data_IF_263718253596
#
_entry.id   IF_263718253596
#
_cell.length_a   1.000
_cell.length_b   1.000
_cell.length_c   1.000
_cell.angle_alpha   90.00
_cell.angle_beta   90.00
_cell.angle_gamma   90.00
#
_symmetry.space_group_name_H-M   'P 1'
#
loop_
_entity.id
_entity.type
_entity.pdbx_description
1 polymer ?
#
# COMPACT_ATOMS: atom_id res chain seq x y z
N UNK A 1 -18.27 -7.05 8.64
CA UNK A 1 -17.35 -7.84 9.16
C UNK A 1 -15.88 -7.26 8.92
N UNK A 2 -15.28 -6.80 9.58
CA UNK A 2 -14.53 -5.59 9.20
C UNK A 2 -12.83 -6.76 9.81
N UNK A 3 -12.54 -7.31 8.82
CA UNK A 3 -10.82 -7.49 8.44
C UNK A 3 -10.43 -9.04 8.93
N UNK A 4 -10.05 -9.57 7.91
CA UNK A 4 -9.31 -11.09 7.92
C UNK A 4 -7.56 -10.93 7.86
N UNK A 5 -6.52 -10.88 8.66
CA UNK A 5 -5.68 -11.47 8.67
C UNK A 5 -4.26 -10.69 9.26
N UNK A 6 -3.30 -11.73 9.74
CA UNK A 6 -2.10 -12.62 10.44
C UNK A 6 -1.24 -11.03 10.51
N UNK A 7 -0.89 -10.90 11.93
CA UNK A 7 0.53 -10.07 12.04
C UNK A 7 0.85 -10.15 13.44
N UNK A 8 0.60 -10.80 14.62
CA UNK A 8 1.19 -10.53 15.61
C UNK A 8 0.72 -9.35 16.58
N UNK A 9 -0.33 -8.45 16.33
CA UNK A 9 -1.74 -7.80 17.11
C UNK A 9 -2.60 -8.99 17.35
N UNK A 10 -3.61 -8.29 18.53
CA UNK A 10 -4.48 -9.75 18.80
C UNK A 10 -5.64 -9.29 17.93
N UNK A 11 -6.11 -9.96 16.66
CA UNK A 11 -6.98 -10.04 15.76
C UNK A 11 -8.81 -9.06 16.60
N UNK A 12 -8.49 -7.40 16.69
CA UNK A 12 -9.24 -7.27 17.03
C UNK A 12 -10.86 -7.51 16.64
N UNK A 13 -11.73 -8.20 17.17
CA UNK A 13 -13.18 -8.74 15.85
C UNK A 13 -13.66 -7.31 16.15
N UNK A 14 -13.81 -6.59 16.56
CA UNK A 14 -14.54 -5.12 16.59
C UNK A 14 -13.67 -3.96 16.69
N UNK A 15 -14.81 -2.96 15.60
CA UNK A 15 -13.79 -1.57 15.95
C UNK A 15 -14.08 -1.08 17.37
N UNK A 16 -14.67 -1.44 18.07
CA UNK A 16 -14.60 -0.68 19.96
C UNK A 16 -13.39 -0.67 20.51
N UNK A 17 -12.75 -2.40 20.36
CA UNK A 17 -11.55 -2.66 20.46
C UNK A 17 -9.96 -1.90 19.97
N UNK A 18 -9.85 -1.68 18.50
CA UNK A 18 -9.16 -1.10 18.59
C UNK A 18 -9.54 0.65 18.79
N UNK A 19 -10.61 1.44 19.15
CA UNK A 19 -10.66 2.49 19.50
C UNK A 19 -10.06 2.59 20.82
N UNK A 20 -10.37 1.32 21.89
CA UNK A 20 -9.41 1.17 23.34
C UNK A 20 -8.25 1.44 23.51
N UNK A 21 -7.68 1.12 22.15
CA UNK A 21 -6.23 0.56 22.07
C UNK A 21 -5.96 1.69 21.46
N UNK A 22 -6.22 2.51 20.58
CA UNK A 22 -5.93 4.01 20.08
C UNK A 22 -5.77 4.87 21.64
N UNK A 23 -6.93 5.03 22.07
CA UNK A 23 -6.99 6.04 23.59
C UNK A 23 -5.77 5.05 24.71
N UNK A 24 -5.61 3.95 24.29
CA UNK A 24 -4.35 3.63 25.61
C UNK A 24 -3.05 4.30 24.77
N UNK A 25 -2.72 4.20 23.56
CA UNK A 25 -1.47 4.25 22.66
C UNK A 25 -1.11 5.95 22.64
N UNK A 26 -2.69 6.38 22.78
CA UNK A 26 -2.47 8.00 22.63
C UNK A 26 -1.99 8.40 21.40
N UNK A 27 -1.80 8.02 19.97
CA UNK A 27 -1.47 8.67 18.79
C UNK A 27 -1.18 9.85 18.76
N UNK A 28 -0.20 10.84 18.34
CA UNK A 28 -0.88 12.07 17.83
C UNK A 28 -1.81 12.01 16.55
N UNK A 29 -1.35 11.26 16.14
CA UNK A 29 -2.20 11.12 14.74
C UNK A 29 -2.78 9.47 14.48
N UNK A 30 -3.53 9.42 13.37
CA UNK A 30 -3.58 8.14 12.82
C UNK A 30 -3.87 7.96 11.64
N UNK A 31 -3.33 7.20 10.82
CA UNK A 31 -3.32 7.36 9.44
C UNK A 31 -4.28 5.30 9.36
N UNK A 32 -5.26 6.15 8.43
CA UNK A 32 -6.29 4.84 8.35
C UNK A 32 -5.83 4.49 6.81
N UNK A 33 -5.45 2.85 6.69
CA UNK A 33 -4.99 2.41 5.36
C UNK A 33 -5.85 1.43 5.10
N UNK A 34 -5.92 0.94 3.58
CA UNK A 34 -6.60 0.25 2.66
C UNK A 34 -5.66 -0.10 1.85
N UNK A 35 -5.57 -1.97 1.53
CA UNK A 35 -4.17 -2.26 0.73
C UNK A 35 -4.95 -2.10 -0.78
N UNK A 36 -4.44 -1.32 -1.19
CA UNK A 36 -4.20 -0.84 -2.47
C UNK A 36 -3.86 -1.57 -4.07
N UNK A 37 -2.63 -2.18 -3.16
CA UNK A 37 -1.62 -2.95 -4.00
C UNK A 37 -2.39 -4.42 -4.57
N UNK A 38 -2.15 -5.53 -5.08
CA UNK A 38 -2.45 -6.54 -5.03
C UNK A 38 -1.92 -7.26 -3.61
N UNK A 39 -2.99 -7.75 -2.80
CA UNK A 39 -2.69 -8.61 -1.57
C UNK A 39 -2.34 -9.67 -1.97
N UNK A 40 -1.59 -10.44 -0.70
CA UNK A 40 -0.61 -11.45 -1.14
C UNK A 40 -2.20 -12.49 -1.21
N UNK A 41 -3.38 -11.92 -0.11
CA UNK A 41 -4.19 -13.54 0.29
C UNK A 41 -5.55 -12.80 -0.53
N UNK A 42 -5.95 -13.21 -1.66
CA UNK A 42 -7.27 -13.03 -2.72
C UNK A 42 -8.87 -12.48 -1.85
N UNK A 43 -8.90 -12.96 -1.00
CA UNK A 43 -9.93 -12.55 -0.12
C UNK A 43 -10.16 -10.98 0.51
N UNK A 44 -8.62 -10.44 0.72
CA UNK A 44 -8.44 -9.01 1.20
C UNK A 44 -9.14 -8.55 0.11
N UNK A 45 -9.63 -7.25 0.56
CA UNK A 45 -10.60 -6.44 -0.63
C UNK A 45 -10.23 -5.10 0.02
N UNK A 46 -9.71 -3.50 -1.10
CA UNK A 46 -9.71 -2.79 -0.12
C UNK A 46 -11.01 -2.14 0.16
N UNK A 47 -10.81 -1.05 1.07
CA UNK A 47 -11.84 -0.64 1.43
C UNK A 47 -12.56 0.96 -0.32
N UNK A 48 -13.45 1.12 -0.28
CA UNK A 48 -13.66 1.90 -0.59
C UNK A 48 -13.48 3.52 0.08
N UNK A 49 -13.19 4.65 -0.72
CA UNK A 49 -13.31 5.92 -0.25
C UNK A 49 -14.47 6.23 1.10
N UNK A 50 -15.47 6.13 0.37
CA UNK A 50 -16.92 6.37 1.96
C UNK A 50 -16.43 5.64 3.19
N UNK A 51 -15.42 4.64 2.46
CA UNK A 51 -15.96 3.79 4.12
C UNK A 51 -14.22 4.08 4.64
N UNK A 52 -13.17 4.44 4.05
CA UNK A 52 -11.95 5.28 4.19
C UNK A 52 -12.31 5.97 5.82
N UNK A 53 -13.63 7.17 4.71
CA UNK A 53 -13.86 8.36 5.55
C UNK A 53 -14.84 7.94 7.02
N UNK A 54 -15.79 6.94 6.48
CA UNK A 54 -16.61 6.21 7.45
C UNK A 54 -15.60 6.37 9.11
N UNK A 55 -14.64 5.57 8.60
CA UNK A 55 -13.73 5.13 10.11
C UNK A 55 -13.02 6.14 10.16
N UNK A 56 -12.71 7.02 9.54
CA UNK A 56 -11.93 8.58 10.28
C UNK A 56 -13.07 9.51 11.13
N UNK A 57 -13.88 9.15 10.59
CA UNK A 57 -15.08 9.83 11.24
C UNK A 57 -15.24 9.46 12.54
N UNK A 58 -14.86 8.10 12.46
CA UNK A 58 -15.85 7.44 13.83
C UNK A 58 -14.22 7.39 14.78
N UNK A 59 -13.21 7.74 14.34
CA UNK A 59 -11.47 7.52 15.05
C UNK A 59 -11.95 9.23 15.63
N UNK A 60 -12.52 9.81 14.56
CA UNK A 60 -12.25 11.46 15.18
C UNK A 60 -13.18 11.86 16.57
N UNK A 61 -14.45 11.70 16.15
CA UNK A 61 -15.57 11.45 17.38
C UNK A 61 -15.08 10.91 18.85
N UNK A 62 -14.07 10.31 18.78
CA UNK A 62 -13.39 9.77 19.80
C UNK A 62 -12.19 10.52 20.24
N UNK A 63 -11.97 11.97 19.56
CA UNK A 63 -11.16 12.94 20.26
C UNK A 63 -9.32 12.74 19.64
N UNK A 64 -9.77 11.56 18.60
CA UNK A 64 -8.27 11.33 18.19
C UNK A 64 -8.15 11.41 16.26
N UNK A 65 -7.27 12.25 16.52
CA UNK A 65 -6.60 12.72 15.22
C UNK A 65 -6.61 11.97 13.79
N UNK A 66 -7.57 11.38 13.16
CA UNK A 66 -7.18 10.73 11.94
C UNK A 66 -7.59 11.40 10.80
N UNK A 67 -6.84 10.41 9.92
CA UNK A 67 -6.50 10.87 7.96
C UNK A 67 -6.54 9.44 7.32
N UNK A 68 -6.67 9.79 5.67
CA UNK A 68 -6.20 8.80 5.33
C UNK A 68 -5.99 9.67 4.29
N UNK A 69 -4.76 8.97 3.40
CA UNK A 69 -4.13 9.84 1.91
C UNK A 69 -4.56 9.03 0.60
N UNK A 70 -4.82 9.83 0.07
CA UNK A 70 -4.49 9.84 -1.73
C UNK A 70 -3.38 8.88 -2.07
N UNK A 71 -3.43 8.19 -2.85
CA UNK A 71 -1.87 7.83 -3.78
C UNK A 71 -1.02 8.61 -3.80
N UNK A 72 -1.62 9.88 -4.77
CA UNK A 72 -0.75 11.17 -5.21
C UNK A 72 0.23 11.54 -4.46
N UNK A 73 -0.08 11.54 -2.99
CA UNK A 73 0.63 12.17 -1.77
C UNK A 73 2.29 12.01 -1.42
N UNK A 74 2.55 10.37 -1.86
CA UNK A 74 3.71 9.93 -1.73
C UNK A 74 4.83 10.11 -2.79
N UNK A 75 5.85 11.42 -2.34
CA UNK A 75 6.88 11.45 -3.21
C UNK A 75 8.41 10.92 -2.82
N UNK A 76 8.92 10.08 -3.89
CA UNK A 76 10.15 9.84 -3.50
C UNK A 76 11.39 11.21 -4.15
N UNK A 77 12.33 11.49 -2.69
CA UNK A 77 13.35 12.33 -2.78
C UNK A 77 14.52 11.25 -3.80
N UNK A 78 15.07 9.85 -3.05
CA UNK A 78 16.11 9.44 -3.95
C UNK A 78 15.39 8.76 -5.26
N UNK A 79 16.42 8.71 -6.07
CA UNK A 79 16.66 7.83 -7.62
C UNK A 79 17.22 6.51 -6.99
N UNK A 80 16.56 5.28 -7.28
CA UNK A 80 16.96 4.21 -6.72
C UNK A 80 17.80 3.49 -7.64
N UNK A 81 19.15 2.45 -7.48
CA UNK A 81 19.11 2.07 -8.47
C UNK A 81 18.57 0.29 -8.41
N UNK A 82 19.35 0.03 -9.15
CA UNK A 82 18.72 -1.79 -9.74
C UNK A 82 18.27 -2.24 -8.83
N UNK A 83 18.74 -2.93 -7.71
CA UNK A 83 19.49 -3.59 -6.73
C UNK A 83 18.26 -3.38 -5.66
N UNK A 84 17.99 -2.02 -5.14
CA UNK A 84 17.25 -1.19 -4.62
C UNK A 84 15.81 -1.60 -5.17
N UNK A 85 15.75 -1.47 -6.43
CA UNK A 85 14.05 -1.29 -7.14
C UNK A 85 13.86 -3.27 -6.88
N UNK A 86 14.65 -3.91 -7.53
CA UNK A 86 14.37 -5.66 -7.32
C UNK A 86 13.70 -5.97 -5.84
N UNK A 87 14.88 -5.67 -4.48
CA UNK A 87 14.73 -5.56 -3.31
C UNK A 87 12.82 -5.18 -3.06
N UNK A 88 12.72 -3.88 -3.77
CA UNK A 88 11.36 -3.76 -3.38
C UNK A 88 10.30 -4.51 -4.43
N UNK A 89 10.39 -4.87 -4.94
CA UNK A 89 9.62 -5.52 -6.30
C UNK A 89 9.50 -7.09 -6.00
N UNK A 90 10.53 -7.37 -4.87
CA UNK A 90 10.12 -8.67 -4.23
C UNK A 90 9.16 -8.67 -3.04
N UNK A 91 9.40 -7.35 -2.62
CA UNK A 91 8.36 -7.01 -1.16
C UNK A 91 6.69 -6.68 -1.45
N UNK A 92 6.59 -6.02 -2.49
CA UNK A 92 5.41 -5.10 -3.24
C UNK A 92 5.29 -4.90 -4.14
N UNK A 93 4.41 -5.16 -5.32
CA UNK A 93 4.04 -5.38 -6.75
C UNK A 93 3.80 -3.62 -6.47
N UNK A 94 4.80 -3.14 -7.94
CA UNK A 94 4.83 -1.78 -7.97
C UNK A 94 4.12 -1.47 -9.61
N UNK A 95 3.22 -0.17 -9.89
CA UNK A 95 3.03 0.12 -11.17
C UNK A 95 4.56 0.91 -11.73
N UNK A 96 4.23 0.77 -12.77
CA UNK A 96 4.61 1.55 -13.84
C UNK A 96 4.92 3.11 -13.65
N UNK A 97 4.19 3.94 -13.23
CA UNK A 97 4.30 5.16 -12.63
C UNK A 97 5.47 5.28 -11.86
N UNK A 98 5.11 4.41 -10.62
CA UNK A 98 5.70 4.28 -9.57
C UNK A 98 7.16 3.70 -9.82
N UNK A 99 7.61 2.78 -10.96
CA UNK A 99 9.30 2.71 -11.38
C UNK A 99 9.34 3.75 -11.54
N UNK A 100 8.98 4.57 -12.53
CA UNK A 100 9.05 5.60 -13.27
C UNK A 100 9.40 6.91 -12.40
N UNK A 101 9.07 7.04 -11.27
CA UNK A 101 9.18 8.01 -10.24
C UNK A 101 10.23 7.56 -9.36
N UNK A 102 10.86 6.37 -8.70
CA UNK A 102 11.76 5.42 -8.25
C UNK A 102 13.23 5.53 -8.85
N UNK A 103 12.99 5.38 -10.46
CA UNK A 103 14.33 5.22 -11.08
C UNK A 103 14.72 6.28 -11.84
N UNK A 104 13.77 7.49 -11.57
CA UNK A 104 13.50 8.66 -12.44
C UNK A 104 13.85 8.46 -14.33
N UNK A 105 13.24 7.17 -14.39
CA UNK A 105 13.11 6.90 -16.04
C UNK A 105 12.42 7.29 -16.75
N UNK A 106 11.53 7.57 -17.83
CA UNK A 106 10.53 7.95 -18.65
C UNK A 106 9.25 6.82 -18.89
N UNK A 107 8.68 7.08 -19.11
CA UNK A 107 7.80 5.46 -19.22
C UNK A 107 8.28 4.58 -20.20
N UNK A 108 8.68 4.91 -21.18
CA UNK A 108 9.30 3.93 -22.65
C UNK A 108 10.76 3.55 -21.83
N UNK A 109 11.47 4.12 -21.35
CA UNK A 109 12.99 3.66 -20.56
C UNK A 109 12.44 2.88 -19.95
N UNK A 110 11.40 3.14 -18.60
CA UNK A 110 10.30 2.18 -17.76
C UNK A 110 10.72 0.70 -18.26
N UNK A 111 9.53 0.54 -19.54
CA UNK A 111 9.40 -0.69 -20.42
C UNK A 111 10.66 -1.43 -20.87
N UNK A 112 11.36 -0.68 -21.26
CA UNK A 112 12.76 -1.18 -21.60
C UNK A 112 13.76 -2.32 -20.87
N UNK A 113 13.78 -1.10 -19.73
CA UNK A 113 14.39 -1.48 -18.21
C UNK A 113 13.44 -2.81 -17.53
N UNK A 114 12.55 -2.93 -17.74
CA UNK A 114 11.88 -4.12 -17.11
C UNK A 114 12.24 -5.22 -18.37
N UNK A 115 12.53 -4.96 -19.14
CA UNK A 115 12.54 -6.46 -20.01
C UNK A 115 13.80 -6.78 -20.23
N UNK A 116 14.89 -5.86 -19.84
CA UNK A 116 16.29 -6.06 -19.68
C UNK A 116 16.28 -7.32 -18.08
N UNK A 117 15.87 -6.42 -17.24
CA UNK A 117 15.83 -7.00 -15.49
C UNK A 117 14.95 -8.44 -16.23
N UNK A 118 13.89 -8.92 -16.57
CA UNK A 118 12.93 -9.78 -16.36
C UNK A 118 13.87 -11.19 -17.29
N UNK A 119 14.86 -10.78 -17.77
CA UNK A 119 16.19 -11.77 -18.21
C UNK A 119 16.53 -12.81 -17.06
N UNK A 120 17.31 -11.93 -15.66
CA UNK A 120 17.71 -11.86 -14.70
C UNK A 120 16.79 -12.79 -13.76
N UNK A 121 15.82 -11.93 -13.35
CA UNK A 121 14.91 -11.64 -11.84
C UNK A 121 13.64 -12.20 -12.17
N UNK A 122 12.70 -12.45 -13.28
CA UNK A 122 11.47 -13.28 -13.95
C UNK A 122 10.76 -12.36 -13.33
N UNK A 123 10.64 -11.18 -14.18
CA UNK A 123 9.22 -10.19 -13.28
C UNK A 123 8.19 -10.45 -14.14
N UNK A 124 7.41 -10.46 -13.04
CA UNK A 124 5.65 -11.04 -13.32
C UNK A 124 4.62 -10.00 -13.35
N UNK A 125 3.87 -9.53 -14.63
CA UNK A 125 3.27 -8.69 -14.66
C UNK A 125 1.26 -8.81 -14.03
N UNK A 126 0.47 -8.33 -13.03
CA UNK A 126 -0.33 -8.51 -12.47
C UNK A 126 -1.31 -7.97 -12.69
N UNK A 127 -2.71 -8.03 -12.86
CA UNK A 127 -4.12 -7.18 -13.46
C UNK A 127 -4.50 -7.24 -12.39
N UNK A 128 -4.62 -5.64 -11.41
CA UNK A 128 -5.17 -5.90 -9.93
C UNK A 128 -5.96 -4.37 -10.07
N UNK A 129 -7.50 -4.67 -9.84
CA UNK A 129 -8.45 -3.13 -9.82
C UNK A 129 -8.29 -2.69 -10.98
N UNK A 130 -7.96 -2.59 -12.83
CA UNK A 130 -7.64 -2.21 -13.99
C UNK A 130 -6.46 -1.47 -14.04
N UNK A 131 -5.24 -1.77 -13.20
CA UNK A 131 -4.15 -1.56 -13.10
C UNK A 131 -3.02 -2.96 -13.33
N UNK A 132 -2.55 -2.36 -14.02
CA UNK A 132 -0.99 -3.33 -14.30
C UNK A 132 0.25 -3.10 -13.25
N UNK A 133 0.39 -3.96 -12.39
CA UNK A 133 1.81 -3.86 -11.34
C UNK A 133 2.95 -5.16 -11.71
N UNK A 134 3.63 -4.88 -11.46
CA UNK A 134 5.23 -5.44 -11.40
C UNK A 134 5.37 -6.30 -10.48
N UNK A 135 6.19 -7.58 -9.99
CA UNK A 135 6.44 -8.19 -9.11
C UNK A 135 7.82 -9.26 -9.62
N UNK A 136 8.73 -9.59 -8.32
CA UNK A 136 9.30 -10.95 -8.63
C UNK A 136 8.75 -11.64 -8.18
#
# INVERSE_FOLDING_TARGET
MFFRYRGGVPLMKEFSEYICYLKELKPLKVHVNTPWRPPQNSEVRPLREQELGEICDKIRNEGIDARYYKESDISHSKKLNTDELIEILSRRPLRMPDIAKLTGLSGDDVLEFLNKLNKEYNIKSIFYQGEMFYRV
#
